data_IF_275261635675
#
_entry.id   IF_275261635675
#
_cell.length_a   1.000
_cell.length_b   1.000
_cell.length_c   1.000
_cell.angle_alpha   90.00
_cell.angle_beta   90.00
_cell.angle_gamma   90.00
#
_symmetry.space_group_name_H-M   'P 1'
#
loop_
_entity.id
_entity.type
_entity.pdbx_description
1 polymer ?
#
# COMPACT_ATOMS: atom_id res chain seq x y z
N UNK A 1 9.38 20.75 -9.01
CA UNK A 1 9.91 20.25 -8.50
C UNK A 1 9.17 19.95 -7.34
N UNK A 2 8.28 20.65 -6.44
CA UNK A 2 7.10 20.59 -5.63
C UNK A 2 6.46 19.27 -5.85
N UNK A 3 6.14 18.47 -6.74
CA UNK A 3 5.27 17.55 -6.57
C UNK A 3 6.20 16.32 -6.34
N UNK A 4 7.37 16.07 -6.86
CA UNK A 4 8.10 15.16 -6.15
C UNK A 4 8.62 15.13 -5.00
N UNK A 5 8.92 16.15 -4.15
CA UNK A 5 9.05 16.24 -2.89
C UNK A 5 7.37 15.90 -2.14
N UNK A 6 6.76 16.18 -2.85
CA UNK A 6 5.34 15.79 -1.89
C UNK A 6 4.61 14.13 -1.88
N UNK A 7 5.18 13.87 -2.79
CA UNK A 7 5.31 12.01 -3.33
C UNK A 7 6.54 11.60 -2.35
N UNK A 8 7.58 12.34 -2.21
CA UNK A 8 8.45 11.74 -1.78
C UNK A 8 8.45 11.37 -0.12
N UNK A 9 7.72 12.50 0.39
CA UNK A 9 7.27 12.58 2.27
C UNK A 9 5.80 12.01 2.04
N UNK A 10 5.81 11.59 1.28
CA UNK A 10 4.11 10.68 1.41
C UNK A 10 4.17 9.31 1.35
N UNK A 11 5.48 9.10 0.62
CA UNK A 11 6.01 7.96 0.34
C UNK A 11 7.10 6.96 1.69
N UNK A 12 7.59 8.56 2.48
CA UNK A 12 7.94 8.47 3.76
C UNK A 12 7.16 8.12 4.89
N UNK A 13 5.77 9.10 5.05
CA UNK A 13 4.54 9.23 6.21
C UNK A 13 4.36 7.42 6.16
N UNK A 14 4.01 7.31 4.62
CA UNK A 14 3.78 6.02 4.89
C UNK A 14 4.10 4.80 5.02
N UNK A 15 5.55 5.23 4.68
CA UNK A 15 6.37 3.66 4.75
C UNK A 15 6.80 3.75 6.73
N UNK A 16 7.13 4.47 7.32
CA UNK A 16 6.98 4.66 8.69
C UNK A 16 5.75 4.21 9.39
N UNK A 17 4.68 4.80 9.01
CA UNK A 17 3.56 4.14 9.37
C UNK A 17 3.01 2.74 9.44
N UNK A 18 3.58 2.39 8.13
CA UNK A 18 3.41 0.92 7.88
C UNK A 18 4.66 0.25 8.71
N UNK A 19 5.82 0.66 9.04
CA UNK A 19 7.19 -0.10 9.89
C UNK A 19 6.07 -0.13 11.26
N UNK A 20 5.55 1.37 11.88
CA UNK A 20 5.04 1.74 13.14
C UNK A 20 4.00 0.36 13.49
N UNK A 21 3.16 0.56 12.55
CA UNK A 21 2.24 -0.92 12.47
C UNK A 21 2.55 -1.90 12.76
N UNK A 22 3.43 -2.56 11.96
CA UNK A 22 4.09 -4.18 11.79
C UNK A 22 4.43 -4.30 13.16
N UNK A 23 5.39 -2.91 13.53
CA UNK A 23 6.20 -3.14 15.11
C UNK A 23 5.17 -3.42 15.80
N UNK A 24 4.42 -2.69 16.09
CA UNK A 24 2.94 -2.68 16.98
C UNK A 24 2.34 -4.24 16.51
N UNK A 25 2.02 -4.58 15.39
CA UNK A 25 1.56 -6.26 15.86
C UNK A 25 2.37 -7.34 15.90
N UNK A 26 3.56 -6.87 15.29
CA UNK A 26 4.68 -8.09 16.26
C UNK A 26 4.99 -8.13 17.77
N UNK A 27 4.84 -6.72 17.87
CA UNK A 27 5.11 -6.42 20.06
C UNK A 27 3.94 -7.33 20.39
N UNK A 28 2.53 -7.00 19.74
CA UNK A 28 1.27 -7.69 20.36
C UNK A 28 1.59 -8.75 20.86
N UNK A 29 2.01 -9.71 19.30
CA UNK A 29 1.78 -10.86 19.09
C UNK A 29 2.61 -11.69 19.89
N UNK A 30 4.27 -11.04 20.04
CA UNK A 30 5.12 -11.54 21.20
C UNK A 30 5.35 -11.43 22.30
N UNK A 31 5.36 -10.13 23.08
CA UNK A 31 4.38 -10.14 24.09
C UNK A 31 3.12 -9.95 25.01
N UNK A 32 2.00 -10.19 24.45
CA UNK A 32 0.55 -9.64 25.14
C UNK A 32 -0.11 -11.25 23.78
N UNK A 33 0.18 -11.91 23.80
CA UNK A 33 -1.11 -13.10 23.24
C UNK A 33 -1.99 -13.35 23.35
N UNK A 34 -2.21 -13.19 24.85
CA UNK A 34 -3.43 -13.13 25.72
C UNK A 34 -4.73 -12.64 25.40
N UNK A 35 -4.07 -11.42 24.96
CA UNK A 35 -4.89 -10.52 24.81
C UNK A 35 -4.79 -10.01 23.47
N UNK A 36 -4.14 -10.37 22.25
CA UNK A 36 -4.19 -9.84 21.03
C UNK A 36 -4.90 -11.48 19.97
N UNK A 37 -4.64 -12.65 20.86
CA UNK A 37 -5.37 -13.58 20.44
C UNK A 37 -6.92 -13.86 20.10
N UNK A 38 -7.56 -13.67 21.01
CA UNK A 38 -9.28 -13.29 21.23
C UNK A 38 -9.51 -11.44 20.38
N UNK A 39 -8.74 -10.55 20.36
CA UNK A 39 -9.31 -9.30 19.49
C UNK A 39 -8.59 -9.83 17.72
N UNK A 40 -7.86 -10.26 17.49
CA UNK A 40 -7.43 -10.92 16.21
C UNK A 40 -8.47 -11.81 15.35
N UNK A 41 -8.80 -12.65 16.69
CA UNK A 41 -10.42 -13.54 16.47
C UNK A 41 -11.98 -12.92 16.22
N UNK A 42 -11.83 -11.80 17.01
CA UNK A 42 -12.77 -11.29 16.74
C UNK A 42 -13.18 -9.85 15.03
N UNK A 43 -12.03 -9.42 15.10
CA UNK A 43 -11.56 -8.72 14.32
C UNK A 43 -11.74 -9.56 12.99
N UNK A 44 -13.33 -9.34 12.62
CA UNK A 44 -13.75 -9.96 11.09
C UNK A 44 -13.25 -11.17 10.72
N UNK A 45 -14.13 -12.29 11.59
CA UNK A 45 -13.82 -13.95 11.38
C UNK A 45 -14.78 -14.32 9.66
N UNK A 46 -15.80 -13.12 9.73
CA UNK A 46 -16.37 -13.18 7.86
C UNK A 46 -15.77 -12.39 6.95
N UNK A 47 -14.62 -12.00 6.71
CA UNK A 47 -14.06 -11.52 5.27
C UNK A 47 -12.91 -12.37 5.03
N UNK A 48 -13.18 -12.62 3.26
CA UNK A 48 -12.81 -13.58 2.77
C UNK A 48 -10.67 -12.91 3.07
N UNK A 49 -10.25 -14.34 2.69
CA UNK A 49 -8.83 -14.15 3.29
C UNK A 49 -8.40 -13.43 4.12
N UNK A 50 -9.21 -13.37 5.68
CA UNK A 50 -8.81 -12.99 7.18
C UNK A 50 -8.07 -14.39 7.97
N UNK A 51 -9.05 -15.82 7.36
CA UNK A 51 -8.19 -17.32 7.50
C UNK A 51 -6.86 -16.83 7.60
N UNK A 52 -6.57 -16.90 6.34
CA UNK A 52 -5.19 -17.00 5.86
C UNK A 52 -3.73 -16.20 6.62
N UNK A 53 -4.40 -14.89 6.56
CA UNK A 53 -4.07 -13.64 7.51
C UNK A 53 -3.72 -14.55 8.52
N UNK A 54 -4.56 -14.84 9.33
CA UNK A 54 -4.54 -14.77 11.20
C UNK A 54 -3.35 -16.25 10.99
N UNK A 55 -3.86 -17.41 10.10
CA UNK A 55 -2.90 -18.43 9.99
C UNK A 55 -1.34 -17.89 9.63
N UNK A 56 -1.14 -16.91 9.24
CA UNK A 56 0.17 -16.57 9.01
C UNK A 56 0.59 -15.07 9.38
N UNK A 57 -0.26 -14.84 10.17
CA UNK A 57 -0.01 -13.10 10.78
C UNK A 57 1.41 -12.98 11.04
N UNK A 58 2.51 -13.53 11.49
CA UNK A 58 3.81 -13.03 11.62
C UNK A 58 4.06 -13.21 9.99
N UNK A 59 3.95 -13.47 9.13
CA UNK A 59 4.54 -13.55 7.44
C UNK A 59 3.83 -12.50 6.70
N UNK A 60 2.83 -12.13 7.19
CA UNK A 60 2.04 -10.45 6.59
C UNK A 60 2.45 -9.79 7.19
N UNK A 61 2.49 -9.49 8.80
CA UNK A 61 3.33 -8.12 9.70
C UNK A 61 4.53 -8.33 8.69
N UNK A 62 5.59 -9.39 8.70
CA UNK A 62 6.70 -9.00 7.72
C UNK A 62 6.60 -8.68 6.55
N UNK A 63 5.47 -9.15 6.33
CA UNK A 63 5.62 -8.22 4.38
C UNK A 63 5.32 -6.76 4.69
N UNK A 64 4.83 -6.43 5.86
CA UNK A 64 4.11 -5.36 5.76
C UNK A 64 5.47 -4.50 6.05
N UNK A 65 6.35 -4.75 7.31
CA UNK A 65 7.34 -4.15 7.24
C UNK A 65 8.57 -3.90 6.63
N UNK A 66 8.32 -4.87 4.99
CA UNK A 66 9.31 -5.20 4.38
C UNK A 66 8.97 -3.96 3.67
N UNK A 67 7.38 -3.96 2.96
CA UNK A 67 6.65 -2.62 1.83
C UNK A 67 6.84 -1.61 2.85
N UNK A 68 6.78 -1.46 3.75
CA UNK A 68 6.93 -0.31 4.65
C UNK A 68 8.92 0.49 4.34
N UNK A 69 9.48 -0.66 4.92
CA UNK A 69 10.91 -0.09 4.33
C UNK A 69 11.40 0.22 3.42
N UNK A 70 10.78 -0.42 1.92
CA UNK A 70 11.04 -0.39 0.28
C UNK A 70 10.11 0.62 0.50
N UNK A 71 8.86 1.33 0.89
CA UNK A 71 8.54 2.76 0.66
C UNK A 71 9.41 3.63 1.70
N UNK A 72 9.90 3.95 2.75
CA UNK A 72 10.93 4.58 2.94
C UNK A 72 12.09 5.01 2.00
N UNK A 73 13.02 4.09 1.92
CA UNK A 73 13.80 3.57 0.77
C UNK A 73 13.51 4.63 -0.41
N UNK A 74 12.42 4.58 -1.19
CA UNK A 74 11.86 5.36 -2.54
C UNK A 74 11.59 6.21 -2.04
N UNK A 75 11.02 7.24 -0.68
CA UNK A 75 10.84 8.02 -0.37
C UNK A 75 12.15 9.30 -0.22
N UNK A 76 13.27 8.52 0.31
CA UNK A 76 14.56 9.06 0.57
C UNK A 76 15.35 9.27 -0.55
N UNK A 77 15.00 8.34 -1.65
CA UNK A 77 15.29 8.34 -3.11
C UNK A 77 14.24 9.59 -3.78
N UNK A 78 13.69 9.48 -4.13
CA UNK A 78 12.55 10.93 -4.41
C UNK A 78 13.30 11.76 -3.75
N UNK A 79 13.09 12.46 -2.55
CA UNK A 79 13.59 13.46 -2.31
C UNK A 79 15.02 14.34 -2.72
N UNK A 80 15.67 12.58 -2.47
CA UNK A 80 17.29 12.77 -3.02
C UNK A 80 17.58 12.88 -4.91
N UNK A 81 16.20 13.16 -5.12
CA UNK A 81 16.26 12.64 -6.91
C UNK A 81 16.85 11.44 -7.82
N UNK A 82 16.94 10.73 -6.77
CA UNK A 82 17.84 9.40 -6.94
C UNK A 82 16.90 8.90 -8.71
N UNK A 83 17.68 8.61 -9.76
CA UNK A 83 17.16 7.87 -10.70
C UNK A 83 16.29 6.69 -10.98
N UNK A 84 16.72 6.02 -9.63
CA UNK A 84 16.17 4.38 -9.48
C UNK A 84 14.81 4.66 -8.82
N UNK A 85 14.77 5.83 -7.90
CA UNK A 85 13.49 5.97 -7.15
C UNK A 85 12.49 5.93 -7.64
N UNK A 86 12.28 6.75 -9.13
CA UNK A 86 10.74 6.64 -9.89
C UNK A 86 10.64 5.29 -10.46
N UNK A 87 11.82 4.36 -10.86
CA UNK A 87 11.56 3.29 -11.53
C UNK A 87 10.86 2.13 -10.72
N UNK A 88 11.34 2.60 -9.55
CA UNK A 88 11.20 1.34 -8.11
C UNK A 88 9.42 2.25 -7.39
N UNK A 89 9.37 3.62 -7.58
CA UNK A 89 7.84 3.65 -7.37
C UNK A 89 6.89 3.68 -8.57
N UNK A 90 7.65 3.16 -9.74
CA UNK A 90 6.35 2.70 -10.83
C UNK A 90 5.98 1.79 -10.50
N UNK A 91 7.07 0.98 -10.14
CA UNK A 91 6.83 -1.03 -10.04
C UNK A 91 6.38 -1.25 -8.78
N UNK A 92 6.31 -0.54 -7.58
CA UNK A 92 5.48 -0.38 -6.67
C UNK A 92 4.10 -0.45 -6.92
N UNK A 93 3.86 0.74 -7.82
CA UNK A 93 2.49 0.70 -7.71
C UNK A 93 1.92 -0.26 -8.60
N UNK A 94 2.70 -0.38 -9.84
CA UNK A 94 1.63 -0.88 -10.64
C UNK A 94 1.44 -2.70 -9.82
N UNK A 95 2.40 -3.19 -8.92
CA UNK A 95 2.26 -4.45 -8.59
C UNK A 95 1.39 -4.19 -7.01
N UNK A 96 0.71 -2.65 -6.81
CA UNK A 96 -0.28 -2.73 -5.81
C UNK A 96 -1.41 -2.24 -6.88
N UNK A 97 -1.38 -2.30 -8.02
CA UNK A 97 -2.61 -1.67 -9.05
C UNK A 97 -2.92 -3.40 -9.34
N UNK A 98 -2.31 -4.18 -9.68
CA UNK A 98 -2.78 -5.73 -9.84
C UNK A 98 -2.98 -6.11 -8.89
N UNK A 99 -2.53 -6.01 -7.53
CA UNK A 99 -2.71 -6.31 -5.91
C UNK A 99 -4.43 -6.17 -6.09
N UNK A 100 -4.59 -4.75 -6.39
CA UNK A 100 -6.05 -4.22 -5.81
C UNK A 100 -7.02 -5.06 -6.88
N UNK A 101 -6.91 -5.00 -7.98
CA UNK A 101 -7.18 -5.81 -9.23
C UNK A 101 -7.45 -7.42 -8.99
N UNK A 102 -6.61 -8.15 -8.69
CA UNK A 102 -6.73 -9.32 -8.23
C UNK A 102 -7.96 -9.58 -7.16
N UNK A 103 -7.59 -8.54 -5.67
CA UNK A 103 -8.44 -8.78 -5.14
C UNK A 103 -10.12 -8.60 -5.53
N UNK A 104 -10.27 -7.59 -5.93
CA UNK A 104 -11.57 -7.48 -6.65
C UNK A 104 -12.11 -8.14 -7.37
N UNK A 105 -11.43 -9.22 -7.92
CA UNK A 105 -12.21 -10.10 -9.04
C UNK A 105 -12.09 -11.42 -8.16
N UNK A 106 -11.59 -11.56 -7.11
CA UNK A 106 -11.91 -12.39 -5.98
C UNK A 106 -13.01 -11.94 -5.19
N UNK A 107 -12.83 -11.10 -4.45
CA UNK A 107 -14.31 -10.15 -3.72
C UNK A 107 -15.54 -10.67 -4.64
N UNK A 108 -15.32 -10.16 -5.92
CA UNK A 108 -16.70 -10.17 -7.16
C UNK A 108 -17.20 -11.96 -7.52
N UNK A 109 -16.21 -13.03 -7.33
CA UNK A 109 -16.26 -14.07 -7.58
C UNK A 109 -17.31 -14.64 -5.93
N UNK A 110 -16.66 -14.52 -4.86
CA UNK A 110 -16.92 -14.56 -3.46
C UNK A 110 -18.90 -14.05 -3.38
N UNK A 111 -19.05 -12.90 -4.21
CA UNK A 111 -20.49 -11.76 -3.88
C UNK A 111 -21.32 -12.70 -4.91
N UNK A 112 -21.17 -13.30 -5.92
CA UNK A 112 -21.77 -14.07 -6.66
C UNK A 112 -22.57 -15.09 -6.32
N UNK A 113 -21.64 -15.75 -5.47
CA UNK A 113 -23.11 -17.01 -4.77
C UNK A 113 -23.60 -16.80 -3.54
N UNK A 114 -23.86 -15.22 -2.70
CA UNK A 114 -24.80 -14.91 -1.73
C UNK A 114 -25.86 -14.65 -2.53
N UNK A 115 -27.43 -14.82 -1.74
CA UNK A 115 -28.68 -14.50 -2.39
C UNK A 115 -28.85 -12.65 -1.36
N UNK A 116 -29.30 -12.22 -2.30
CA UNK A 116 -29.53 -11.10 -2.59
C UNK A 116 -30.22 -10.16 -1.19
N UNK A 117 -31.49 -11.33 -0.42
CA UNK A 117 -31.91 -10.66 0.47
C UNK A 117 -31.08 -11.46 1.85
N UNK A 118 -30.35 -11.79 1.96
CA UNK A 118 -29.10 -11.77 3.78
C UNK A 118 -28.61 -10.63 4.16
N UNK A 119 -28.27 -9.65 3.35
CA UNK A 119 -27.62 -8.89 3.74
C UNK A 119 -28.34 -7.54 4.41
N UNK A 120 -27.85 -7.52 5.99
CA UNK A 120 -28.19 -6.33 6.45
C UNK A 120 -28.00 -4.98 6.34
N UNK A 121 -29.24 -4.08 6.20
CA UNK A 121 -28.17 -2.62 5.69
C UNK A 121 -27.18 -2.10 5.86
N UNK A 122 -26.67 -2.40 7.19
CA UNK A 122 -25.19 -1.97 7.29
C UNK A 122 -23.92 -2.31 6.58
N UNK A 123 -24.06 -4.09 6.38
CA UNK A 123 -23.13 -4.66 5.77
C UNK A 123 -23.21 -4.33 4.25
N UNK A 124 -24.21 -3.51 3.54
CA UNK A 124 -24.59 -2.85 2.15
C UNK A 124 -23.43 -1.69 2.19
N UNK A 125 -23.96 -1.36 3.23
CA UNK A 125 -23.44 0.31 3.09
C UNK A 125 -21.77 -0.07 3.03
N UNK A 126 -21.03 -0.89 3.63
CA UNK A 126 -19.57 -1.14 4.04
C UNK A 126 -18.96 -1.69 2.91
N UNK A 127 -19.91 -2.61 2.18
CA UNK A 127 -19.81 -3.04 0.88
C UNK A 127 -19.40 -1.75 -0.17
N UNK A 128 -20.22 -0.64 -0.26
CA UNK A 128 -20.08 0.16 -1.27
C UNK A 128 -18.82 1.29 -0.26
N UNK A 129 -18.79 1.39 0.36
CA UNK A 129 -17.68 2.01 0.70
C UNK A 129 -16.43 1.76 0.61
N UNK A 130 -16.19 0.14 0.42
CA UNK A 130 -14.82 -0.80 0.10
C UNK A 130 -14.88 -0.87 -1.02
N UNK A 131 -15.61 -0.30 -2.26
CA UNK A 131 -16.14 -0.83 -3.48
C UNK A 131 -15.57 0.97 -3.77
N UNK A 132 -15.78 2.07 -3.46
CA UNK A 132 -15.71 3.51 -3.46
C UNK A 132 -14.01 3.32 -3.32
N UNK A 133 -13.47 3.38 -2.15
CA UNK A 133 -11.85 2.77 -1.37
C UNK A 133 -11.25 2.42 -2.24
N UNK A 134 -11.55 1.24 -2.93
CA UNK A 134 -11.00 0.08 -3.88
C UNK A 134 -10.92 1.35 -5.35
N UNK A 135 -11.53 1.97 -5.66
CA UNK A 135 -11.97 2.59 -7.33
C UNK A 135 -10.74 3.90 -6.76
N UNK A 136 -11.13 4.61 -5.40
CA UNK A 136 -10.17 6.01 -5.32
C UNK A 136 -9.16 5.47 -5.41
N UNK A 137 -8.45 4.25 -4.66
CA UNK A 137 -7.52 3.74 -4.67
C UNK A 137 -6.47 3.38 -6.21
N UNK A 138 -7.45 2.42 -7.25
CA UNK A 138 -7.16 2.42 -8.81
C UNK A 138 -6.58 3.69 -9.31
N UNK A 139 -8.00 4.68 -9.04
CA UNK A 139 -7.54 5.71 -10.05
C UNK A 139 -6.41 6.70 -9.49
N UNK A 140 -5.83 6.69 -7.98
CA UNK A 140 -5.05 7.03 -7.49
C UNK A 140 -3.36 6.50 -7.61
N UNK A 141 -3.20 5.61 -8.09
CA UNK A 141 -2.33 4.89 -8.67
C UNK A 141 -2.51 5.14 -9.88
N UNK A 142 -2.88 4.92 -10.58
CA UNK A 142 -2.80 5.25 -12.24
C UNK A 142 -2.31 6.78 -12.62
N UNK A 143 -2.84 8.03 -11.44
CA UNK A 143 -2.71 9.29 -11.79
C UNK A 143 -1.47 9.43 -11.25
N UNK A 144 -0.36 8.53 -10.32
CA UNK A 144 0.69 8.50 -9.97
C UNK A 144 1.58 8.12 -11.05
N UNK A 145 0.80 6.46 -11.84
CA UNK A 145 1.79 6.37 -12.57
C UNK A 145 1.69 7.23 -13.87
N UNK A 146 0.90 7.93 -14.16
CA UNK A 146 1.09 9.10 -15.04
C UNK A 146 1.84 10.12 -15.15
N UNK A 147 2.03 10.54 -13.51
CA UNK A 147 2.71 11.40 -13.16
C UNK A 147 4.08 11.35 -13.08
N UNK A 148 4.47 9.89 -12.49
CA UNK A 148 5.38 9.74 -12.78
C UNK A 148 6.31 9.28 -14.45
N UNK A 149 5.53 9.48 -15.63
CA UNK A 149 5.70 9.07 -16.85
C UNK A 149 6.12 10.43 -17.50
N UNK A 150 5.53 11.29 -16.64
CA UNK A 150 5.65 12.79 -17.43
C UNK A 150 7.10 13.21 -17.71
N UNK A 151 7.12 13.83 -19.18
CA UNK A 151 8.50 14.39 -18.87
C UNK A 151 9.48 15.18 -18.09
N UNK A 152 8.26 16.09 -17.91
CA UNK A 152 9.06 17.05 -16.95
C UNK A 152 9.74 16.42 -15.59
N UNK A 153 8.83 15.20 -14.74
CA UNK A 153 8.89 14.53 -13.85
C UNK A 153 10.04 13.93 -14.28
N UNK A 154 10.89 12.80 -15.71
CA UNK A 154 11.33 12.46 -15.63
C UNK A 154 13.04 13.81 -16.19
N UNK A 155 12.97 14.83 -16.52
CA UNK A 155 13.60 16.05 -16.28
C UNK A 155 14.29 15.95 -15.24
N UNK A 156 13.66 16.08 -14.26
CA UNK A 156 13.99 16.38 -12.72
C UNK A 156 14.80 15.33 -12.33
N UNK A 157 14.66 14.04 -12.87
CA UNK A 157 16.43 12.93 -12.51
C UNK A 157 17.14 12.99 -13.15
N UNK A 158 16.86 13.68 -14.70
CA UNK A 158 17.69 13.54 -15.51
C UNK A 158 19.02 14.28 -15.23
N UNK A 159 18.69 16.09 -14.79
CA UNK A 159 19.25 17.22 -14.89
C UNK A 159 20.32 16.98 -13.52
N UNK A 160 19.87 16.28 -12.43
CA UNK A 160 21.03 15.65 -11.26
C UNK A 160 22.68 15.66 -11.62
N UNK A 161 22.83 14.40 -12.94
CA UNK A 161 23.72 14.07 -13.39
C UNK A 161 24.65 15.41 -14.26
N UNK A 162 24.23 15.78 -15.02
CA UNK A 162 24.72 17.40 -15.24
C UNK A 162 25.50 18.19 -14.35
N UNK A 163 24.81 17.90 -12.89
CA UNK A 163 25.59 18.95 -12.05
C UNK A 163 26.74 18.68 -10.85
N UNK A 164 27.00 17.07 -11.18
CA UNK A 164 27.86 16.24 -10.81
C UNK A 164 29.04 16.17 -11.13
N UNK A 165 29.18 16.46 -12.72
CA UNK A 165 30.58 16.68 -13.41
C UNK A 165 31.12 17.39 -14.00
N UNK A 166 30.20 18.98 -13.18
CA UNK A 166 31.16 20.31 -13.20
C UNK A 166 31.66 20.46 -11.94
N UNK A 167 33.00 20.01 -11.48
CA UNK A 167 33.41 20.92 -10.12
C UNK A 167 34.81 21.90 -11.18
N UNK A 168 35.10 22.72 -10.86
CA UNK A 168 36.08 23.25 -11.55
C UNK A 168 37.25 22.98 -10.73
#
# INVERSE_FOLDING_TARGET
MKGVKAVGWGCLAFGAFLLWSAGMSLALWYLAPEAFGPALSSAGSDLPGMSWIRAHWTTYAFGQAVVGAAHVVIGVGLLRLRRWARAALEVMCWLALLGTVASGWRLRSAFTGVPAGSRGSTEGIMDVVAVLLGVAQLVGLALLIVFLRRRTTRAAFGSSAGKAGRAP
#
